data_IF_068875161527
#
_entry.id   IF_068875161527
#
_cell.length_a   1.000
_cell.length_b   1.000
_cell.length_c   1.000
_cell.angle_alpha   90.00
_cell.angle_beta   90.00
_cell.angle_gamma   90.00
#
_symmetry.space_group_name_H-M   'P 1'
#
loop_
_entity.id
_entity.type
_entity.pdbx_description
1 polymer ?
#
# COMPACT_ATOMS: atom_id res chain seq x y z
N UNK A 1 -10.96 4.61 11.85
CA UNK A 1 -11.68 4.71 10.37
C UNK A 1 -10.51 4.51 9.22
N UNK A 2 -10.61 3.79 8.15
CA UNK A 2 -9.36 3.72 7.60
C UNK A 2 -9.86 4.06 5.87
N UNK A 3 -8.95 4.81 5.22
CA UNK A 3 -9.14 5.39 3.93
C UNK A 3 -7.88 4.79 3.10
N UNK A 4 -8.83 3.79 2.52
CA UNK A 4 -7.70 2.79 1.40
C UNK A 4 -7.72 2.75 -0.11
N UNK A 5 -7.01 3.22 -0.72
CA UNK A 5 -6.56 3.41 -2.31
C UNK A 5 -5.85 2.26 -2.85
N UNK A 6 -6.04 1.70 -3.74
CA UNK A 6 -5.91 0.79 -4.54
C UNK A 6 -5.37 1.57 -6.03
N UNK A 7 -4.29 2.08 -6.27
CA UNK A 7 -4.19 2.76 -7.76
C UNK A 7 -3.82 1.53 -8.56
N UNK A 8 -3.77 1.47 -9.87
CA UNK A 8 -3.15 0.37 -10.77
C UNK A 8 -2.68 0.73 -11.76
N UNK A 9 -1.71 2.14 -11.62
CA UNK A 9 -0.78 2.31 -12.83
C UNK A 9 -1.15 2.85 -13.58
N UNK A 10 -2.21 2.54 -14.55
CA UNK A 10 -2.61 2.97 -15.46
C UNK A 10 -3.98 4.09 -15.75
N UNK A 11 -3.54 4.96 -14.82
CA UNK A 11 -4.84 6.10 -14.36
C UNK A 11 -6.48 5.39 -13.91
N UNK A 12 -6.30 3.69 -13.86
CA UNK A 12 -7.69 3.42 -12.84
C UNK A 12 -7.23 3.35 -11.12
N UNK A 13 -8.13 3.74 -10.59
CA UNK A 13 -7.96 3.71 -9.27
C UNK A 13 -9.21 3.85 -7.93
N UNK A 14 -9.37 3.23 -7.00
CA UNK A 14 -10.22 2.62 -6.41
C UNK A 14 -10.00 3.13 -4.62
N UNK A 15 -11.12 4.03 -4.44
CA UNK A 15 -11.34 4.01 -2.85
C UNK A 15 -12.31 3.78 -2.29
N UNK A 16 -11.55 3.03 -1.37
CA UNK A 16 -12.50 2.21 -0.11
C UNK A 16 -12.39 3.43 1.44
N UNK A 17 -13.49 4.30 1.77
CA UNK A 17 -13.26 4.73 2.49
C UNK A 17 -14.46 4.44 3.80
N UNK A 18 -13.81 5.14 4.52
CA UNK A 18 -14.52 4.88 5.99
C UNK A 18 -14.85 3.21 6.61
N UNK A 19 -13.73 2.49 6.26
CA UNK A 19 -13.56 1.10 6.36
C UNK A 19 -14.06 0.84 7.76
N UNK A 20 -14.62 0.56 8.94
CA UNK A 20 -14.48 0.19 10.10
C UNK A 20 -13.35 -1.01 10.23
N UNK A 21 -12.33 -1.28 11.09
CA UNK A 21 -11.67 -2.23 11.04
C UNK A 21 -11.14 -2.59 12.80
N UNK A 22 -11.27 -3.63 12.69
CA UNK A 22 -11.18 -4.49 14.00
C UNK A 22 -9.78 -3.55 14.40
N UNK A 23 -9.53 -3.88 15.97
CA UNK A 23 -8.15 -3.89 16.31
C UNK A 23 -7.14 -4.48 16.59
N UNK A 24 -7.64 -5.72 16.05
CA UNK A 24 -6.57 -7.01 15.83
C UNK A 24 -6.36 -6.76 14.59
N UNK A 25 -6.90 -6.02 13.77
CA UNK A 25 -6.04 -6.02 11.86
C UNK A 25 -5.21 -5.06 11.74
N UNK A 26 -4.27 -5.86 10.55
CA UNK A 26 -3.40 -5.45 10.01
C UNK A 26 -4.01 -4.98 8.56
N UNK A 27 -3.05 -4.22 7.94
CA UNK A 27 -3.42 -4.00 6.69
C UNK A 27 -3.40 -4.52 5.54
N UNK A 28 -2.72 -5.99 5.58
CA UNK A 28 -3.08 -6.98 4.67
C UNK A 28 -4.48 -7.79 4.84
N UNK A 29 -4.89 -7.73 6.30
CA UNK A 29 -6.02 -7.95 6.22
C UNK A 29 -7.43 -7.58 5.59
N UNK A 30 -6.93 -6.35 6.01
CA UNK A 30 -7.78 -4.91 5.62
C UNK A 30 -8.03 -4.90 3.84
N UNK A 31 -6.89 -5.59 3.33
CA UNK A 31 -6.79 -5.26 1.53
C UNK A 31 -7.80 -6.33 1.30
N UNK A 32 -7.61 -7.67 2.30
CA UNK A 32 -8.37 -9.18 1.82
C UNK A 32 -9.48 -8.76 2.19
N UNK A 33 -9.95 -8.10 3.17
CA UNK A 33 -11.22 -7.95 3.06
C UNK A 33 -11.83 -6.96 1.40
N UNK A 34 -11.54 -6.07 1.30
CA UNK A 34 -11.92 -5.31 0.28
C UNK A 34 -11.69 -5.75 -1.32
N UNK A 35 -10.55 -6.58 -1.35
CA UNK A 35 -10.31 -6.13 -2.76
C UNK A 35 -9.43 -8.17 -2.79
N UNK A 36 -9.71 -8.64 -3.98
CA UNK A 36 -8.67 -9.82 -4.78
C UNK A 36 -7.39 -9.90 -4.16
N UNK A 37 -6.98 -10.43 -3.37
CA UNK A 37 -5.71 -10.66 -2.82
C UNK A 37 -4.95 -11.62 -3.26
N UNK A 38 -3.63 -11.86 -4.09
CA UNK A 38 -2.63 -12.52 -4.29
C UNK A 38 -1.34 -12.71 -3.49
N UNK A 39 -1.25 -13.31 -2.58
CA UNK A 39 0.00 -13.42 -2.32
C UNK A 39 0.74 -14.42 -1.57
N UNK A 40 2.03 -14.31 -0.78
CA UNK A 40 2.98 -15.58 -0.62
C UNK A 40 3.21 -15.24 0.88
N UNK A 41 2.74 -15.81 1.47
CA UNK A 41 3.21 -15.60 3.13
C UNK A 41 5.06 -16.32 3.06
N UNK A 42 5.72 -15.79 3.75
CA UNK A 42 7.36 -15.85 4.26
C UNK A 42 7.33 -15.80 5.55
N UNK A 43 7.06 -16.47 6.20
CA UNK A 43 7.75 -17.32 7.83
C UNK A 43 8.80 -16.38 8.39
N UNK A 44 9.34 -16.74 7.71
CA UNK A 44 10.87 -16.19 8.26
C UNK A 44 11.04 -14.65 8.06
N UNK A 45 10.11 -13.58 7.40
CA UNK A 45 9.81 -12.23 7.57
C UNK A 45 8.35 -11.62 8.74
N UNK A 46 7.77 -12.88 8.97
CA UNK A 46 6.19 -13.35 9.64
C UNK A 46 5.41 -12.22 7.90
N UNK A 47 5.45 -12.45 7.08
CA UNK A 47 4.94 -10.97 6.05
C UNK A 47 4.15 -11.73 4.62
N UNK A 48 3.15 -11.16 4.16
CA UNK A 48 2.83 -11.32 2.90
C UNK A 48 3.02 -10.64 1.90
N UNK A 49 3.81 -11.54 0.97
CA UNK A 49 4.19 -10.81 0.02
C UNK A 49 2.86 -10.83 -1.18
N UNK A 50 2.32 -9.41 -1.30
CA UNK A 50 1.34 -9.28 -2.19
C UNK A 50 1.72 -8.85 -3.49
N UNK A 51 1.55 -10.39 -4.39
CA UNK A 51 1.69 -10.45 -5.72
C UNK A 51 0.62 -9.98 -6.86
N UNK A 52 -0.66 -9.87 -6.25
CA UNK A 52 -1.40 -9.42 -7.48
C UNK A 52 -2.24 -8.86 -6.56
N UNK A 53 -3.17 -7.78 -6.83
CA UNK A 53 -4.61 -7.34 -6.71
C UNK A 53 -5.54 -6.94 -7.62
N UNK A 54 -7.03 -7.60 -7.23
CA UNK A 54 -7.87 -7.76 -8.24
C UNK A 54 -7.77 -8.17 -9.67
N UNK A 55 -6.75 -9.25 -9.85
CA UNK A 55 -6.52 -9.77 -11.26
C UNK A 55 -5.15 -8.81 -11.71
N UNK A 56 -4.58 -7.90 -11.65
CA UNK A 56 -3.70 -7.57 -11.82
C UNK A 56 -2.40 -7.79 -10.94
N UNK A 57 -1.54 -9.16 -11.46
CA UNK A 57 -0.44 -9.68 -11.17
C UNK A 57 0.70 -8.57 -11.26
N UNK A 58 2.12 -8.59 -10.30
CA UNK A 58 3.36 -7.98 -10.14
C UNK A 58 3.73 -8.83 -11.38
N UNK A 59 4.80 -8.28 -12.61
CA UNK A 59 5.54 -8.59 -13.54
C UNK A 59 6.28 -8.06 -14.37
N UNK A 60 7.98 -8.88 -14.15
CA UNK A 60 8.89 -7.97 -14.65
C UNK A 60 9.38 -6.67 -13.18
N UNK A 61 9.28 -5.45 -13.75
CA UNK A 61 9.71 -4.23 -13.32
C UNK A 61 8.51 -3.79 -12.33
N UNK A 62 7.31 -4.57 -12.94
CA UNK A 62 6.20 -3.99 -12.14
C UNK A 62 5.72 -4.43 -11.02
N UNK A 63 5.37 -4.36 -9.75
CA UNK A 63 4.68 -4.80 -8.54
C UNK A 63 3.96 -3.42 -8.07
N UNK A 64 3.41 -4.25 -6.77
CA UNK A 64 2.60 -3.37 -6.27
C UNK A 64 3.04 -2.94 -4.99
N UNK A 65 3.21 -1.37 -4.67
CA UNK A 65 4.14 -0.94 -3.55
C UNK A 65 2.96 0.07 -2.53
N UNK A 66 4.13 -0.17 -1.24
CA UNK A 66 2.95 0.36 -0.38
C UNK A 66 2.94 1.78 -0.22
N UNK A 67 1.86 2.13 0.84
CA UNK A 67 1.95 3.61 0.54
C UNK A 67 1.12 4.19 1.99
N UNK A 68 1.47 5.04 2.98
CA UNK A 68 0.85 6.14 3.93
C UNK A 68 1.05 7.23 3.94
N UNK A 69 -0.21 7.98 4.01
CA UNK A 69 -0.01 9.21 4.00
C UNK A 69 0.63 9.91 6.09
N UNK A 70 1.68 10.55 6.03
CA UNK A 70 2.42 10.92 7.02
C UNK A 70 1.42 12.39 7.54
N UNK A 71 1.02 12.12 8.58
CA UNK A 71 0.24 13.07 9.36
C UNK A 71 0.51 14.38 9.15
N UNK A 72 1.65 14.69 9.64
CA UNK A 72 2.76 16.03 10.31
C UNK A 72 3.02 16.48 9.00
N UNK A 73 3.64 15.88 8.33
CA UNK A 73 3.49 16.32 7.04
C UNK A 73 2.70 16.41 6.33
N UNK A 74 1.69 15.92 6.00
CA UNK A 74 0.41 16.02 4.97
C UNK A 74 0.94 15.47 3.62
N UNK A 75 1.79 14.17 3.28
CA UNK A 75 2.38 13.99 2.38
C UNK A 75 2.62 12.31 2.45
N UNK A 76 2.38 11.52 1.00
CA UNK A 76 2.68 10.24 0.87
C UNK A 76 4.19 9.85 1.11
N UNK A 77 4.56 8.86 1.93
CA UNK A 77 5.33 8.35 1.76
C UNK A 77 5.71 6.22 1.52
N UNK A 78 6.40 6.39 1.01
CA UNK A 78 6.41 4.77 0.70
C UNK A 78 6.98 4.18 2.01
N UNK A 79 5.98 3.13 2.09
CA UNK A 79 6.49 2.32 3.83
C UNK A 79 7.61 1.59 3.58
N UNK A 80 8.40 1.47 4.83
CA UNK A 80 9.57 0.59 5.10
C UNK A 80 9.44 -0.55 5.79
N UNK A 81 7.97 -0.73 6.06
CA UNK A 81 7.37 -2.30 6.52
C UNK A 81 6.47 -2.38 5.70
N UNK A 82 6.22 -4.09 5.47
CA UNK A 82 4.99 -4.55 4.67
C UNK A 82 3.60 -4.23 5.51
N UNK A 83 3.05 -5.11 4.75
CA UNK A 83 1.33 -5.00 5.22
C UNK A 83 1.21 -5.55 6.38
N UNK A 84 1.54 -6.44 6.50
CA UNK A 84 1.56 -7.34 7.77
C UNK A 84 2.11 -6.53 9.29
N UNK A 85 2.63 -5.98 9.26
CA UNK A 85 3.09 -5.31 10.25
C UNK A 85 2.42 -3.69 10.27
N UNK A 86 1.54 -3.31 9.67
CA UNK A 86 0.96 -1.83 10.01
C UNK A 86 -0.28 -2.21 10.42
N UNK A 87 -0.34 -1.61 11.33
CA UNK A 87 -1.94 -1.61 12.42
C UNK A 87 -2.45 0.08 12.51
N UNK A 88 -3.89 0.37 12.54
CA UNK A 88 -4.35 1.35 12.17
C UNK A 88 -4.24 2.36 13.31
N UNK A 89 -4.20 1.85 14.64
CA UNK A 89 -2.93 3.60 15.31
C UNK A 89 -2.16 4.44 14.70
N UNK A 90 -1.74 4.02 13.81
CA UNK A 90 -0.43 5.36 13.61
C UNK A 90 -0.85 5.71 12.05
N UNK A 91 -1.57 5.39 11.20
CA UNK A 91 -2.04 5.48 10.19
C UNK A 91 -3.93 5.24 9.61
N UNK A 92 -3.95 6.33 8.97
CA UNK A 92 -5.96 6.30 8.38
C UNK A 92 -5.82 6.53 6.99
N UNK A 93 -4.85 6.93 6.71
CA UNK A 93 -4.83 6.71 5.18
C UNK A 93 -3.51 5.78 4.43
N UNK A 94 -3.67 4.89 3.34
CA UNK A 94 -3.12 4.04 3.04
C UNK A 94 -3.16 3.46 1.98
N UNK A 95 -2.19 3.36 1.05
CA UNK A 95 -2.40 2.72 -0.23
C UNK A 95 -1.87 1.74 -0.77
N UNK A 96 -2.21 0.46 -2.25
CA UNK A 96 -1.55 0.18 -2.43
C UNK A 96 -1.30 0.50 -4.19
N UNK A 97 0.16 1.08 -4.92
CA UNK A 97 0.23 1.56 -5.81
C UNK A 97 0.74 0.41 -7.25
N UNK A 98 0.18 -0.05 -8.31
CA UNK A 98 1.03 -0.77 -9.05
C UNK A 98 1.41 -0.18 -9.87
N UNK A 99 3.34 0.06 -9.93
CA UNK A 99 4.28 0.74 -10.71
C UNK A 99 5.27 -0.26 -11.07
N UNK A 100 6.05 0.56 -12.01
CA UNK A 100 7.40 0.04 -12.15
C UNK A 100 8.26 0.93 -11.36
N UNK A 101 9.17 0.36 -10.86
CA UNK A 101 10.09 1.07 -10.70
C UNK A 101 11.89 0.74 -11.67
N UNK A 102 12.76 1.88 -12.04
CA UNK A 102 13.53 1.61 -12.21
C UNK A 102 14.81 1.72 -10.77
N UNK A 103 14.45 1.97 -9.99
CA UNK A 103 14.90 1.64 -8.47
C UNK A 103 14.61 1.04 -7.26
N UNK A 104 15.46 0.30 -6.78
CA UNK A 104 14.82 -0.25 -5.51
C UNK A 104 14.96 0.79 -4.29
N UNK A 105 15.48 1.97 -4.65
CA UNK A 105 15.27 2.70 -3.61
C UNK A 105 14.12 3.68 -3.95
N UNK A 106 13.37 3.79 -2.85
CA UNK A 106 11.98 4.10 -2.61
C UNK A 106 11.54 5.69 -2.12
N UNK A 107 12.69 6.52 -2.26
CA UNK A 107 12.91 7.85 -2.07
C UNK A 107 13.00 8.22 -3.53
N UNK A 108 12.41 7.40 -4.53
CA UNK A 108 12.81 7.51 -6.12
C UNK A 108 11.32 7.71 -6.82
N UNK A 109 10.80 6.77 -6.21
CA UNK A 109 8.74 6.11 -6.43
C UNK A 109 8.18 7.76 -6.71
N UNK A 110 7.43 7.82 -7.54
CA UNK A 110 6.11 8.88 -7.24
C UNK A 110 4.82 8.15 -6.90
N UNK A 111 4.43 8.94 -6.11
CA UNK A 111 3.41 8.84 -4.97
C UNK A 111 2.14 8.25 -5.52
N UNK A 112 1.12 7.58 -5.12
CA UNK A 112 0.01 7.04 -5.62
C UNK A 112 -1.06 8.03 -6.33
N UNK A 113 -1.16 9.44 -5.82
CA UNK A 113 -2.11 10.74 -6.22
C UNK A 113 -0.82 11.35 -7.39
N UNK A 114 -0.82 11.31 -8.36
CA UNK A 114 -0.20 12.75 -9.24
C UNK A 114 -0.37 13.99 -8.86
N UNK A 115 0.71 14.07 -8.74
CA UNK A 115 0.65 15.49 -7.61
C UNK A 115 0.73 15.95 -6.74
N UNK A 116 0.59 14.81 -5.76
CA UNK A 116 0.83 14.83 -4.17
C UNK A 116 2.39 15.03 -3.75
N UNK A 117 2.09 15.69 -2.52
CA UNK A 117 3.53 15.99 -1.91
C UNK A 117 3.70 14.14 -1.38
N UNK A 118 5.27 14.25 -1.45
CA UNK A 118 5.95 13.11 -1.20
C UNK A 118 7.29 13.39 -0.33
N UNK A 119 7.34 12.66 1.04
CA UNK A 119 8.21 12.58 2.04
C UNK A 119 8.98 11.21 1.82
N UNK A 120 10.46 11.00 2.18
CA UNK A 120 11.09 9.95 2.54
C UNK A 120 11.35 8.81 3.48
N UNK A 121 10.23 9.64 4.73
CA UNK A 121 10.38 9.35 6.18
C UNK A 121 9.04 9.84 6.73
N UNK A 122 8.15 9.37 7.15
CA UNK A 122 7.19 9.75 8.66
C UNK A 122 7.86 9.32 9.45
#
# INVERSE_FOLDING_TARGET
MVETLINYGNGTSHWFNETDVRSDWNFYQLTSSVARVQATYYPSASEHLITGINGVQSSGQYFWSLWAVCENSKAWFATNVGADAIHFTTYHTLAWYYQATNSQDSSKWDPPVPGAAKVNVC
#
